data_IF_732461934673
#
_entry.id   IF_732461934673
#
_cell.length_a   1.000
_cell.length_b   1.000
_cell.length_c   1.000
_cell.angle_alpha   90.00
_cell.angle_beta   90.00
_cell.angle_gamma   90.00
#
_symmetry.space_group_name_H-M   'P 1'
#
loop_
_entity.id
_entity.type
_entity.pdbx_description
1 polymer ?
#
# COMPACT_ATOMS: atom_id res chain seq x y z
N UNK A 1 -17.02 22.99 -21.02
CA UNK A 1 -16.74 22.00 -20.33
C UNK A 1 -17.17 20.19 -20.09
N UNK A 2 -16.86 19.53 -20.71
CA UNK A 2 -17.68 17.91 -20.58
C UNK A 2 -17.78 17.91 -19.16
N UNK A 3 -19.72 17.43 -18.89
CA UNK A 3 -20.20 17.05 -17.42
C UNK A 3 -19.43 15.95 -16.98
N UNK A 4 -19.32 15.24 -15.90
CA UNK A 4 -18.89 13.56 -15.61
C UNK A 4 -19.91 13.11 -16.00
N UNK A 5 -21.60 12.93 -16.39
CA UNK A 5 -22.30 12.61 -16.73
C UNK A 5 -21.59 11.94 -18.61
N UNK A 6 -21.42 12.81 -19.18
CA UNK A 6 -20.46 12.99 -20.70
C UNK A 6 -19.22 12.27 -20.59
N UNK A 7 -18.56 12.61 -19.35
CA UNK A 7 -17.25 11.71 -19.41
C UNK A 7 -17.27 10.37 -19.21
N UNK A 8 -18.58 9.71 -18.15
CA UNK A 8 -18.67 8.49 -18.13
C UNK A 8 -19.01 7.79 -19.05
N UNK A 9 -19.99 8.57 -20.65
CA UNK A 9 -20.36 7.71 -21.59
C UNK A 9 -19.22 7.63 -22.75
N UNK A 10 -18.30 9.05 -22.72
CA UNK A 10 -17.29 8.62 -23.20
C UNK A 10 -16.37 7.64 -22.47
N UNK A 11 -16.13 7.14 -21.70
CA UNK A 11 -15.43 6.54 -21.01
C UNK A 11 -16.00 4.73 -21.06
N UNK A 12 -17.06 4.24 -20.88
CA UNK A 12 -17.54 3.29 -21.29
C UNK A 12 -17.27 2.89 -22.67
N UNK A 13 -16.86 4.21 -23.76
CA UNK A 13 -16.86 3.61 -25.06
C UNK A 13 -14.94 3.33 -25.34
N UNK A 14 -14.30 4.14 -24.39
CA UNK A 14 -13.21 4.21 -24.69
C UNK A 14 -11.69 3.37 -23.96
N UNK A 15 -12.54 2.81 -22.32
CA UNK A 15 -12.06 2.49 -21.25
C UNK A 15 -12.21 0.59 -21.02
N UNK A 16 -11.48 0.10 -21.03
CA UNK A 16 -12.36 -1.17 -20.83
C UNK A 16 -13.14 -1.60 -19.21
N UNK A 17 -13.97 -2.16 -19.72
CA UNK A 17 -14.64 -2.29 -18.13
C UNK A 17 -13.94 -3.39 -16.63
N UNK A 18 -13.10 -3.68 -17.56
CA UNK A 18 -12.20 -4.24 -16.46
C UNK A 18 -11.21 -3.15 -15.17
N UNK A 19 -10.72 -1.92 -15.85
CA UNK A 19 -10.22 -0.54 -15.41
C UNK A 19 -12.02 -0.29 -14.47
N UNK A 20 -12.06 -0.65 -13.30
CA UNK A 20 -13.15 -0.30 -11.98
C UNK A 20 -13.14 1.46 -12.08
N UNK A 21 -14.01 1.99 -11.64
CA UNK A 21 -14.16 3.45 -11.16
C UNK A 21 -15.20 3.31 -10.05
N UNK A 22 -14.44 3.63 -9.04
CA UNK A 22 -15.06 3.65 -7.35
C UNK A 22 -16.84 5.17 -7.57
N UNK A 23 -16.02 6.10 -8.16
CA UNK A 23 -16.93 7.42 -8.36
C UNK A 23 -16.89 7.65 -8.94
N UNK A 24 -18.20 7.99 -10.11
CA UNK A 24 -18.20 8.41 -10.89
C UNK A 24 -18.19 9.73 -11.43
N UNK A 25 -17.19 10.69 -11.07
CA UNK A 25 -16.97 11.68 -10.87
C UNK A 25 -15.21 12.02 -11.95
N UNK A 26 -14.85 12.96 -12.35
CA UNK A 26 -13.50 13.32 -12.88
C UNK A 26 -12.46 14.47 -12.51
N UNK A 27 -11.59 13.76 -11.86
CA UNK A 27 -11.03 14.94 -11.12
C UNK A 27 -10.33 16.39 -12.25
N UNK A 28 -10.68 17.49 -12.41
CA UNK A 28 -10.05 18.45 -12.89
C UNK A 28 -8.89 18.88 -12.04
N UNK A 29 -8.58 19.36 -11.35
CA UNK A 29 -7.79 19.70 -10.22
C UNK A 29 -7.85 19.41 -8.77
N UNK A 30 -6.82 19.24 -8.47
CA UNK A 30 -6.79 19.05 -7.02
C UNK A 30 -5.16 19.85 -5.76
N UNK A 31 -5.16 20.27 -4.75
CA UNK A 31 -4.71 20.94 -4.15
C UNK A 31 -4.55 20.01 -2.25
N UNK A 32 -3.54 19.67 -2.27
CA UNK A 32 -3.53 18.87 -0.51
C UNK A 32 -4.55 18.05 -0.31
N UNK A 33 -5.25 17.96 0.10
CA UNK A 33 -6.52 16.76 0.30
C UNK A 33 -7.68 17.34 -0.48
N UNK A 34 -7.67 17.86 -1.48
CA UNK A 34 -9.31 18.56 -1.72
C UNK A 34 -8.72 18.32 -3.28
N UNK A 35 -9.64 17.80 -3.75
CA UNK A 35 -10.01 17.64 -5.39
C UNK A 35 -11.68 18.42 -5.70
N UNK A 36 -10.96 19.04 -7.05
CA UNK A 36 -12.66 19.40 -7.63
C UNK A 36 -12.61 19.00 -9.29
N UNK A 37 -14.36 18.54 -9.25
CA UNK A 37 -14.44 17.50 -10.27
C UNK A 37 -14.29 18.23 -11.15
N UNK A 38 -14.99 18.28 -12.55
CA UNK A 38 -14.87 19.06 -14.58
C UNK A 38 -16.23 20.21 -14.01
N UNK A 39 -16.92 19.83 -13.15
CA UNK A 39 -18.30 20.48 -12.93
C UNK A 39 -17.46 21.50 -11.62
N UNK A 40 -16.68 21.69 -11.23
CA UNK A 40 -16.09 22.41 -10.25
C UNK A 40 -16.44 22.07 -8.92
N UNK A 41 -16.72 21.11 -8.33
CA UNK A 41 -17.13 20.95 -7.04
C UNK A 41 -15.83 19.76 -6.34
N UNK A 42 -16.49 20.28 -5.25
CA UNK A 42 -14.94 20.19 -4.03
C UNK A 42 -15.81 19.00 -3.46
N UNK A 43 -14.20 18.43 -2.99
CA UNK A 43 -14.50 17.13 -2.20
C UNK A 43 -12.88 16.60 -1.55
N UNK A 44 -13.65 16.61 -0.46
CA UNK A 44 -12.32 16.11 0.52
C UNK A 44 -11.64 15.21 0.12
N UNK A 45 -10.43 14.43 -0.14
CA UNK A 45 -9.66 13.27 -0.69
C UNK A 45 -9.57 12.71 0.42
N UNK A 46 -9.88 11.58 0.96
CA UNK A 46 -9.53 10.74 2.03
C UNK A 46 -9.09 9.16 1.31
N UNK A 47 -9.28 9.37 0.53
CA UNK A 47 -8.77 8.42 -0.48
C UNK A 47 -7.48 8.31 -0.86
N UNK A 48 -6.84 9.56 -0.74
CA UNK A 48 -5.47 10.07 -0.90
C UNK A 48 -4.55 9.33 -2.36
N UNK A 49 -5.16 8.68 -2.92
CA UNK A 49 -5.00 7.87 -4.76
C UNK A 49 -4.39 6.40 -4.27
N UNK A 50 -4.61 6.33 -3.09
CA UNK A 50 -4.75 4.53 -2.48
C UNK A 50 -3.86 4.39 -2.11
N UNK A 51 -3.15 5.61 -0.70
CA UNK A 51 -2.25 5.91 0.27
C UNK A 51 -0.97 6.26 -0.84
N UNK A 52 -1.57 6.99 -2.05
CA UNK A 52 0.13 7.84 -2.60
C UNK A 52 0.37 9.16 -2.84
N UNK A 53 -0.73 10.16 -1.77
CA UNK A 53 -0.45 10.96 -1.63
C UNK A 53 -0.21 11.65 -0.24
N UNK A 54 0.88 10.91 0.79
CA UNK A 54 1.44 11.51 1.86
C UNK A 54 1.41 12.77 2.15
N UNK A 55 2.92 13.55 0.79
CA UNK A 55 2.78 14.86 1.14
C UNK A 55 1.76 15.41 0.55
N UNK A 56 -0.13 15.34 0.39
CA UNK A 56 -1.07 16.36 -0.50
C UNK A 56 -0.65 16.01 -1.50
N UNK A 57 -1.32 16.54 -2.80
CA UNK A 57 -1.86 16.76 -3.98
C UNK A 57 -0.55 18.29 -4.35
N UNK A 58 -0.14 17.72 -4.96
CA UNK A 58 0.73 18.64 -5.81
C UNK A 58 1.56 19.71 -4.38
N UNK A 59 2.72 18.93 -3.65
CA UNK A 59 2.85 19.89 -2.77
C UNK A 59 4.38 20.47 -3.42
N UNK A 60 4.19 21.45 -2.95
CA UNK A 60 4.94 22.93 -3.50
C UNK A 60 6.68 22.64 -3.75
N UNK A 61 6.86 22.19 -3.17
CA UNK A 61 8.62 21.75 -3.00
C UNK A 61 8.67 20.82 -3.88
N UNK A 62 8.13 19.47 -4.10
CA UNK A 62 7.84 18.18 -5.13
C UNK A 62 7.74 19.06 -6.39
N UNK A 63 6.96 20.10 -6.69
CA UNK A 63 6.20 20.61 -8.17
C UNK A 63 7.59 21.52 -8.46
N UNK A 64 8.25 22.19 -7.82
CA UNK A 64 9.25 22.88 -8.27
C UNK A 64 10.57 21.72 -8.63
N UNK A 65 10.83 20.84 -7.55
CA UNK A 65 11.78 19.94 -7.83
C UNK A 65 11.47 19.33 -9.41
N UNK A 66 10.34 19.09 -9.54
CA UNK A 66 10.03 18.45 -10.48
C UNK A 66 10.35 19.50 -12.16
N UNK A 67 9.67 20.84 -11.74
CA UNK A 67 10.17 21.63 -12.72
C UNK A 67 11.34 21.97 -13.21
N UNK A 68 12.10 21.83 -12.31
CA UNK A 68 14.00 22.27 -12.19
C UNK A 68 14.02 20.91 -13.28
N UNK A 69 14.42 19.92 -12.84
CA UNK A 69 14.20 18.43 -13.81
C UNK A 69 13.84 17.97 -15.13
N UNK A 70 12.88 18.94 -15.00
CA UNK A 70 12.28 19.04 -16.66
C UNK A 70 12.83 19.71 -17.45
N UNK A 71 13.70 20.71 -17.17
CA UNK A 71 14.37 21.66 -17.90
C UNK A 71 16.04 20.94 -18.49
N UNK A 72 16.16 20.29 -17.69
CA UNK A 72 17.33 19.11 -17.79
C UNK A 72 17.38 17.90 -19.12
N UNK A 73 16.45 16.76 -18.13
CA UNK A 73 16.11 15.94 -19.03
C UNK A 73 15.09 14.89 -18.58
N UNK A 74 14.38 14.25 -19.52
CA UNK A 74 13.14 13.71 -18.73
C UNK A 74 13.41 12.06 -18.68
N UNK A 75 14.13 11.46 -20.15
CA UNK A 75 14.56 10.79 -19.74
C UNK A 75 15.89 10.02 -20.89
N UNK A 76 16.70 9.21 -19.98
CA UNK A 76 17.75 8.23 -21.24
C UNK A 76 17.99 7.00 -20.68
N UNK A 77 16.96 5.72 -20.08
CA UNK A 77 17.07 5.06 -19.54
C UNK A 77 18.65 4.73 -18.67
N UNK A 78 18.35 4.41 -17.50
CA UNK A 78 19.58 4.51 -16.86
C UNK A 78 20.37 2.98 -16.74
N UNK A 79 20.41 2.56 -17.33
CA UNK A 79 20.99 1.08 -18.09
C UNK A 79 21.86 1.78 -19.37
N UNK A 80 21.35 2.74 -19.99
CA UNK A 80 22.13 3.30 -21.13
C UNK A 80 23.16 4.60 -20.79
N UNK A 81 22.54 5.52 -20.30
CA UNK A 81 23.22 6.74 -19.74
C UNK A 81 22.52 6.75 -18.43
N UNK A 82 23.74 6.54 -17.35
CA UNK A 82 23.20 7.17 -15.99
C UNK A 82 22.90 8.24 -15.72
N UNK A 83 22.37 8.79 -14.38
CA UNK A 83 22.10 9.56 -13.73
C UNK A 83 21.99 10.37 -12.49
N UNK A 84 22.72 11.27 -11.86
CA UNK A 84 23.09 11.57 -10.31
C UNK A 84 21.62 11.40 -9.24
N UNK A 85 20.40 11.79 -9.80
CA UNK A 85 19.03 11.67 -9.38
C UNK A 85 18.98 10.35 -8.70
N UNK A 86 19.53 9.38 -9.37
CA UNK A 86 18.85 7.65 -9.44
C UNK A 86 19.97 7.18 -8.23
N UNK A 87 21.28 7.75 -8.11
CA UNK A 87 22.21 6.94 -7.57
C UNK A 87 22.18 7.79 -6.07
N UNK A 88 21.90 9.49 -6.04
CA UNK A 88 21.38 9.71 -4.79
C UNK A 88 19.76 9.21 -3.95
N UNK A 89 18.89 8.85 -4.93
CA UNK A 89 18.02 8.13 -4.49
C UNK A 89 18.11 6.49 -3.65
N UNK A 90 18.93 6.12 -4.12
CA UNK A 90 19.31 4.31 -3.97
C UNK A 90 20.38 4.44 -2.86
N UNK A 91 21.31 5.62 -2.49
CA UNK A 91 22.31 5.96 -1.12
C UNK A 91 21.43 6.30 -0.23
N UNK A 92 19.96 7.31 -0.35
CA UNK A 92 18.94 7.14 1.19
C UNK A 92 18.85 6.70 1.48
N UNK A 93 18.05 5.51 0.13
CA UNK A 93 17.35 4.40 0.34
C UNK A 93 18.19 3.28 1.25
N UNK A 94 19.11 3.16 0.89
CA UNK A 94 20.33 2.17 1.41
C UNK A 94 20.31 2.02 3.30
N UNK A 95 20.40 3.33 3.54
CA UNK A 95 20.50 4.24 4.81
C UNK A 95 18.95 4.14 5.50
N UNK A 96 18.07 4.52 5.04
CA UNK A 96 17.08 4.75 5.28
C UNK A 96 16.03 3.42 6.13
N UNK A 97 16.01 2.16 4.89
CA UNK A 97 15.17 0.87 5.25
C UNK A 97 16.08 0.28 5.88
N UNK A 98 15.13 -0.87 6.90
CA UNK A 98 15.58 -1.25 8.40
C UNK A 98 16.72 -2.24 7.97
N UNK A 99 17.73 -2.07 8.77
CA UNK A 99 18.96 -3.40 8.70
C UNK A 99 20.33 -3.13 9.14
N UNK A 100 21.23 -3.28 10.00
CA UNK A 100 22.72 -2.81 10.12
C UNK A 100 23.39 -3.61 9.12
N UNK A 101 23.20 -4.17 7.65
CA UNK A 101 23.89 -4.93 6.72
C UNK A 101 23.94 -4.14 5.61
N UNK A 102 25.24 -4.06 4.80
CA UNK A 102 25.90 -3.42 3.90
C UNK A 102 23.88 -3.51 2.75
N UNK A 103 23.52 -2.49 2.07
CA UNK A 103 22.28 -2.61 1.61
C UNK A 103 22.59 -2.11 -0.30
N UNK A 104 22.27 -2.62 -1.18
CA UNK A 104 21.67 -1.76 -2.38
C UNK A 104 20.24 -1.77 -2.89
N UNK A 105 19.91 -1.19 -3.66
CA UNK A 105 18.40 -0.55 -4.22
C UNK A 105 18.60 -0.87 -5.33
N UNK A 106 17.27 -1.24 -6.18
CA UNK A 106 17.03 -1.31 -7.31
C UNK A 106 15.65 -0.46 -7.30
N UNK A 107 15.60 0.30 -8.28
CA UNK A 107 14.48 1.38 -8.86
C UNK A 107 13.57 0.77 -10.13
N UNK A 108 12.48 0.54 -10.05
CA UNK A 108 11.38 0.12 -10.95
C UNK A 108 10.34 1.39 -10.84
N UNK A 109 9.34 0.74 -12.46
CA UNK A 109 8.20 1.50 -12.13
C UNK A 109 6.46 1.69 -11.30
N UNK A 110 6.22 0.58 -10.57
CA UNK A 110 4.84 -0.09 -10.01
C UNK A 110 5.72 -1.39 -8.67
N UNK A 111 4.95 -0.76 -8.12
CA UNK A 111 4.28 -1.67 -6.68
C UNK A 111 4.69 -3.86 -7.19
N UNK A 112 4.07 -3.63 -8.46
CA UNK A 112 4.02 -5.20 -8.86
C UNK A 112 5.47 -5.63 -9.20
N UNK A 113 6.55 -4.61 -10.28
CA UNK A 113 7.37 -4.58 -10.65
C UNK A 113 8.33 -4.81 -9.33
N UNK A 114 8.48 -4.00 -8.20
CA UNK A 114 8.88 -4.28 -7.10
C UNK A 114 8.96 -5.81 -6.36
N UNK A 115 7.64 -5.92 -6.40
CA UNK A 115 7.63 -7.40 -5.46
C UNK A 115 8.14 -8.38 -7.05
N UNK A 116 7.43 -8.52 -7.70
CA UNK A 116 8.37 -9.47 -9.34
C UNK A 116 10.02 -9.53 -8.99
N UNK A 117 10.42 -8.15 -8.87
CA UNK A 117 11.71 -8.17 -8.85
C UNK A 117 12.45 -9.13 -6.82
N UNK A 118 12.04 -8.80 -6.28
CA UNK A 118 12.29 -8.77 -4.71
C UNK A 118 12.39 -10.73 -5.49
N UNK A 119 11.23 -11.04 -5.64
CA UNK A 119 11.55 -12.67 -5.61
C UNK A 119 11.97 -13.21 -6.39
N UNK A 120 12.42 -12.56 -8.23
CA UNK A 120 13.24 -12.95 -9.08
C UNK A 120 14.37 -12.97 -8.08
N UNK A 121 15.29 -11.47 -7.60
CA UNK A 121 16.19 -11.55 -6.80
C UNK A 121 16.56 -12.86 -5.58
N UNK A 122 15.42 -13.20 -4.76
CA UNK A 122 15.22 -13.91 -3.56
C UNK A 122 15.21 -15.55 -4.37
N UNK A 123 15.37 -15.74 -5.10
CA UNK A 123 15.02 -16.88 -6.07
C UNK A 123 16.81 -16.94 -6.67
N UNK A 124 17.10 -16.02 -7.38
CA UNK A 124 18.73 -16.25 -7.58
C UNK A 124 19.52 -16.18 -6.47
N UNK A 125 19.26 -15.45 -5.44
CA UNK A 125 19.53 -15.89 -4.41
C UNK A 125 20.12 -17.52 -3.47
N UNK A 126 18.76 -17.57 -3.90
CA UNK A 126 19.07 -19.19 -2.95
C UNK A 126 18.68 -19.95 -3.92
N UNK A 127 18.64 -19.97 -4.94
CA UNK A 127 18.65 -21.13 -6.16
C UNK A 127 17.70 -21.69 -5.72
N UNK A 128 16.18 -21.29 -5.05
CA UNK A 128 14.75 -22.20 -5.08
C UNK A 128 13.86 -20.88 -5.56
N UNK A 129 12.78 -22.09 -5.83
CA UNK A 129 11.70 -21.66 -6.60
C UNK A 129 10.10 -21.25 -5.76
N UNK A 130 9.63 -21.79 -4.93
CA UNK A 130 8.70 -21.72 -3.63
C UNK A 130 8.54 -20.17 -3.50
N UNK A 131 7.48 -20.13 -2.96
CA UNK A 131 6.90 -18.29 -2.46
C UNK A 131 5.89 -18.94 -1.43
N UNK A 132 5.70 -18.63 -0.14
CA UNK A 132 4.79 -18.53 0.66
C UNK A 132 4.01 -16.72 0.71
N UNK A 133 3.01 -16.68 0.08
CA UNK A 133 2.13 -15.65 0.83
C UNK A 133 0.90 -15.66 1.60
N UNK A 134 0.55 -14.44 2.16
CA UNK A 134 -0.72 -14.63 2.73
C UNK A 134 -1.91 -14.38 2.21
N UNK A 135 -2.99 -15.05 2.97
CA UNK A 135 -5.07 -15.15 2.61
C UNK A 135 -4.69 -13.33 2.87
N UNK A 136 -5.85 -12.87 2.07
CA UNK A 136 -5.98 -11.36 2.09
C UNK A 136 -5.09 -10.52 1.66
N UNK A 137 -3.50 -10.65 1.52
CA UNK A 137 -2.54 -9.88 0.99
C UNK A 137 -3.07 -9.50 -0.70
N UNK A 138 -2.23 -8.29 -1.20
CA UNK A 138 -2.51 -7.72 -2.30
C UNK A 138 -0.68 -7.20 -2.01
N UNK A 139 0.07 -8.11 -3.55
CA UNK A 139 0.94 -7.39 -4.05
C UNK A 139 0.66 -7.25 -5.67
N UNK A 140 0.01 -7.28 -6.15
CA UNK A 140 0.07 -6.56 -7.62
C UNK A 140 -1.27 -6.95 -8.35
N UNK A 141 -0.72 -7.06 -10.03
CA UNK A 141 -1.88 -7.03 -11.29
C UNK A 141 -0.51 -8.00 -12.05
N UNK A 142 0.24 -7.88 -12.18
CA UNK A 142 1.17 -9.07 -12.89
C UNK A 142 0.79 -10.36 -12.61
N UNK A 143 1.36 -11.24 -13.79
CA UNK A 143 0.79 -12.45 -13.70
C UNK A 143 1.18 -13.29 -12.22
N UNK A 144 2.19 -13.21 -11.78
CA UNK A 144 3.05 -13.81 -10.97
C UNK A 144 2.51 -12.68 -9.43
N UNK A 145 2.83 -11.84 -8.99
CA UNK A 145 2.08 -10.93 -8.21
C UNK A 145 0.58 -11.29 -8.24
N UNK A 146 -0.12 -11.21 -8.88
CA UNK A 146 -1.35 -11.79 -9.82
C UNK A 146 -1.27 -13.26 -8.18
N UNK A 147 -0.86 -14.23 -8.64
CA UNK A 147 -0.68 -15.45 -8.19
C UNK A 147 -0.41 -14.94 -6.46
N UNK A 148 0.55 -14.23 -6.08
CA UNK A 148 0.81 -13.89 -4.77
C UNK A 148 -0.48 -13.12 -4.16
N UNK A 149 -1.49 -13.01 -4.98
CA UNK A 149 -2.63 -11.89 -4.46
C UNK A 149 -3.50 -12.69 -3.32
N UNK A 150 -4.29 -12.79 -2.35
CA UNK A 150 -4.69 -13.65 -1.42
C UNK A 150 -6.09 -13.54 -1.77
N UNK A 151 -6.77 -12.12 -3.05
CA UNK A 151 -8.06 -12.44 -2.73
C UNK A 151 -8.53 -12.83 -4.56
N UNK A 152 -9.20 -13.46 -4.68
CA UNK A 152 -10.09 -13.95 -5.89
C UNK A 152 -10.89 -12.57 -6.75
N UNK A 153 -11.58 -12.07 -5.85
CA UNK A 153 -12.54 -11.25 -6.74
C UNK A 153 -12.00 -10.23 -6.10
N UNK A 154 -12.01 -8.70 -7.26
CA UNK A 154 -11.78 -8.56 -8.54
C UNK A 154 -10.62 -9.03 -9.24
N UNK A 155 -9.52 -9.68 -8.38
CA UNK A 155 -8.35 -9.48 -9.05
C UNK A 155 -7.79 -11.14 -9.80
N UNK A 156 -8.38 -12.01 -9.56
CA UNK A 156 -7.94 -13.25 -10.43
C UNK A 156 -8.87 -13.92 -11.08
N UNK A 157 -9.80 -13.89 -10.52
CA UNK A 157 -11.35 -14.61 -11.16
C UNK A 157 -11.14 -14.12 -12.94
N UNK A 158 -11.25 -15.34 -13.34
CA UNK A 158 -11.21 -15.27 -14.40
C UNK A 158 -10.30 -15.19 -15.80
N UNK A 159 -8.57 -14.88 -15.17
CA UNK A 159 -7.63 -14.84 -15.98
C UNK A 159 -6.61 -16.04 -15.72
N UNK A 160 -7.33 -17.34 -15.97
CA UNK A 160 -6.57 -18.40 -15.92
C UNK A 160 -5.73 -19.18 -15.17
N UNK A 161 -4.68 -19.69 -15.34
CA UNK A 161 -4.18 -20.55 -14.40
C UNK A 161 -3.02 -19.44 -14.27
N UNK A 162 -2.65 -19.53 -12.77
CA UNK A 162 -1.32 -18.90 -11.95
C UNK A 162 -0.23 -19.85 -12.38
N UNK A 163 1.16 -18.56 -11.51
CA UNK A 163 1.82 -19.65 -12.33
C UNK A 163 2.14 -20.32 -10.62
N UNK A 164 2.75 -21.37 -11.17
CA UNK A 164 3.01 -22.48 -9.73
C UNK A 164 3.88 -22.04 -8.57
N UNK A 165 4.30 -22.42 -7.39
CA UNK A 165 5.21 -23.13 -6.35
C UNK A 165 4.79 -21.45 -5.86
N UNK A 166 3.42 -20.82 -6.05
CA UNK A 166 3.47 -19.89 -4.40
C UNK A 166 1.93 -20.72 -3.70
N UNK A 167 2.73 -20.59 -2.29
CA UNK A 167 1.99 -21.00 -1.60
C UNK A 167 0.73 -20.19 -0.38
N UNK A 168 -0.20 -20.49 0.14
CA UNK A 168 -0.93 -19.51 1.16
C UNK A 168 -1.30 -20.17 2.37
N UNK A 169 -0.46 -18.95 3.15
CA UNK A 169 -0.25 -19.19 4.42
C UNK A 169 -1.72 -18.45 5.50
N UNK A 170 -1.80 -17.97 6.33
CA UNK A 170 -2.60 -17.78 6.92
C UNK A 170 -2.71 -16.19 7.67
N UNK A 171 -3.01 -15.28 7.72
CA UNK A 171 -2.16 -14.13 8.23
C UNK A 171 -3.38 -13.83 9.77
N UNK A 172 -2.38 -13.40 10.60
CA UNK A 172 -3.28 -13.67 11.84
C UNK A 172 -3.78 -12.37 11.79
N UNK A 173 -5.54 -12.52 12.20
CA UNK A 173 -6.54 -11.81 12.40
C UNK A 173 -7.55 -12.33 13.40
N UNK A 174 -6.97 -12.46 14.79
CA UNK A 174 -7.95 -12.20 15.80
C UNK A 174 -9.47 -11.91 15.65
N UNK A 175 -9.85 -10.64 15.16
CA UNK A 175 -10.45 -10.66 14.68
C UNK A 175 -11.90 -11.07 14.21
N UNK A 176 -11.05 -12.30 13.31
CA UNK A 176 -12.21 -13.16 12.41
C UNK A 176 -11.52 -14.25 12.97
N UNK A 177 -10.82 -14.89 14.01
CA UNK A 177 -10.72 -15.71 14.89
C UNK A 177 -9.22 -16.77 14.26
N UNK A 178 -8.42 -15.71 13.60
CA UNK A 178 -7.20 -16.51 13.32
C UNK A 178 -5.87 -15.87 14.14
N UNK A 179 -5.41 -16.71 15.28
CA UNK A 179 -4.81 -16.13 15.91
C UNK A 179 -3.74 -16.32 15.16
N UNK A 180 -1.97 -15.84 16.04
CA UNK A 180 -0.61 -16.09 15.34
C UNK A 180 -0.37 -16.96 15.46
N UNK A 181 -0.77 -18.10 16.17
CA UNK A 181 -0.25 -19.42 16.46
C UNK A 181 -0.19 -20.44 15.01
N UNK A 182 -2.11 -20.16 15.04
CA UNK A 182 -2.67 -20.27 13.76
C UNK A 182 -2.01 -20.24 12.48
N UNK A 183 -1.41 -18.64 12.49
CA UNK A 183 -0.78 -18.29 11.20
C UNK A 183 0.49 -18.91 11.31
N UNK A 184 1.16 -19.28 11.83
CA UNK A 184 2.76 -20.11 11.85
C UNK A 184 2.24 -21.32 11.48
N UNK A 185 1.43 -22.47 12.36
CA UNK A 185 1.44 -23.67 11.96
C UNK A 185 0.66 -23.84 10.88
N UNK A 186 0.43 -22.91 9.82
CA UNK A 186 -0.29 -22.80 8.46
C UNK A 186 0.84 -22.78 7.44
N UNK A 187 2.01 -22.03 7.84
CA UNK A 187 3.15 -22.20 7.33
C UNK A 187 4.13 -23.48 7.28
N UNK A 188 4.24 -24.42 8.77
CA UNK A 188 4.29 -25.51 8.92
C UNK A 188 3.70 -26.63 8.42
N UNK A 189 2.35 -26.17 8.16
CA UNK A 189 1.60 -27.40 7.77
C UNK A 189 2.01 -27.18 6.06
N UNK A 190 2.47 -26.07 5.11
CA UNK A 190 2.74 -26.44 3.84
C UNK A 190 4.46 -26.64 3.66
N UNK A 191 4.98 -26.42 4.64
CA UNK A 191 6.36 -27.06 4.75
C UNK A 191 6.25 -28.91 4.50
N UNK A 192 4.83 -29.36 5.49
CA UNK A 192 4.86 -30.91 5.65
C UNK A 192 4.13 -31.33 4.54
N UNK A 193 3.38 -30.33 3.93
CA UNK A 193 2.36 -31.13 2.81
C UNK A 193 2.77 -30.36 1.39
N UNK A 194 3.24 -29.86 1.54
CA UNK A 194 2.82 -28.75 0.45
C UNK A 194 4.61 -28.62 -0.66
N UNK A 195 5.41 -28.29 0.07
CA UNK A 195 6.77 -27.98 -0.36
C UNK A 195 7.79 -28.10 0.93
N UNK A 196 8.83 -28.86 0.67
CA UNK A 196 9.65 -28.53 1.86
C UNK A 196 10.11 -27.47 1.92
N UNK A 197 10.74 -27.07 2.88
CA UNK A 197 11.52 -25.50 3.16
C UNK A 197 12.73 -25.39 2.56
N UNK A 198 13.65 -26.26 1.97
CA UNK A 198 14.68 -26.45 0.88
C UNK A 198 14.11 -25.72 0.43
N UNK A 199 13.02 -25.91 -0.48
CA UNK A 199 12.37 -25.07 -1.98
C UNK A 199 11.46 -24.12 -1.94
N UNK A 200 11.60 -23.35 -0.58
CA UNK A 200 11.03 -22.67 -0.60
C UNK A 200 12.07 -21.44 -0.53
N UNK A 201 11.90 -20.04 -1.23
CA UNK A 201 12.69 -19.06 -1.73
C UNK A 201 12.45 -17.90 -1.04
N UNK A 202 11.66 -17.29 -0.94
CA UNK A 202 11.13 -16.77 0.24
C UNK A 202 9.63 -16.44 0.89
N UNK A 203 9.20 -15.55 2.32
CA UNK A 203 7.73 -15.63 2.14
C UNK A 203 8.16 -14.39 2.28
N UNK A 204 6.63 -13.95 1.46
CA UNK A 204 6.11 -12.53 1.01
C UNK A 204 5.09 -11.62 2.48
N UNK A 205 5.06 -10.91 3.08
CA UNK A 205 4.21 -10.03 3.99
C UNK A 205 3.98 -8.45 3.49
N UNK A 206 3.03 -8.19 3.97
CA UNK A 206 2.48 -7.06 4.11
C UNK A 206 2.45 -7.01 5.62
N UNK A 207 3.82 -6.10 6.65
CA UNK A 207 3.70 -5.82 7.60
C UNK A 207 1.86 -4.99 7.97
N UNK A 208 1.70 -4.32 7.39
CA UNK A 208 0.29 -4.51 7.60
C UNK A 208 -0.92 -3.96 6.26
N UNK A 209 -1.89 -5.43 6.21
CA UNK A 209 -2.41 -5.55 5.06
C UNK A 209 -3.27 -4.63 4.40
N UNK A 210 -3.29 -4.01 3.02
CA UNK A 210 -3.83 -2.52 2.33
C UNK A 210 -5.06 -3.58 2.27
N UNK A 211 -5.14 -3.95 0.81
CA UNK A 211 -6.46 -4.79 0.83
C UNK A 211 -7.02 -5.58 1.69
N UNK A 212 -6.63 -6.23 1.79
CA UNK A 212 -6.43 -7.47 3.18
C UNK A 212 -7.20 -6.37 4.22
N UNK A 213 -7.55 -4.84 4.76
CA UNK A 213 -8.35 -4.58 5.22
C UNK A 213 -7.27 -3.86 6.92
N UNK A 214 -6.00 -3.36 6.67
CA UNK A 214 -5.76 -2.63 7.53
C UNK A 214 -5.47 -3.32 8.67
N UNK A 215 -5.00 -4.93 8.64
CA UNK A 215 -4.79 -5.65 9.63
C UNK A 215 -3.04 -5.74 9.78
N UNK A 216 -2.37 -4.66 11.03
CA UNK A 216 -1.12 -4.79 11.15
C UNK A 216 -0.98 -6.40 11.65
N UNK A 217 0.23 -6.94 11.51
CA UNK A 217 1.37 -7.98 12.25
C UNK A 217 1.72 -7.20 12.91
N UNK A 218 1.64 -7.88 14.30
CA UNK A 218 2.57 -7.96 15.55
C UNK A 218 4.27 -7.88 16.03
N UNK A 219 5.02 -6.84 16.33
CA UNK A 219 6.32 -7.23 16.49
C UNK A 219 6.58 -8.75 16.70
N UNK A 220 5.88 -9.48 18.10
CA UNK A 220 5.84 -10.65 18.23
C UNK A 220 5.63 -12.17 17.18
N UNK A 221 4.80 -12.06 16.22
CA UNK A 221 4.73 -12.18 15.24
C UNK A 221 5.62 -12.38 14.07
N UNK A 222 6.70 -10.83 13.89
CA UNK A 222 7.20 -10.56 13.18
C UNK A 222 8.82 -11.32 13.30
N UNK A 223 8.42 -11.61 14.70
CA UNK A 223 10.07 -12.05 15.17
C UNK A 223 9.82 -13.20 15.10
N UNK A 224 8.70 -14.20 15.36
CA UNK A 224 8.43 -15.54 15.24
C UNK A 224 8.72 -15.84 13.67
N UNK A 225 8.47 -15.12 12.78
CA UNK A 225 8.41 -15.15 10.74
C UNK A 225 9.85 -14.92 10.80
N UNK A 226 10.36 -13.93 11.11
CA UNK A 226 12.25 -13.80 11.05
C UNK A 226 12.62 -14.97 11.42
N UNK A 227 12.62 -15.25 12.25
CA UNK A 227 13.43 -16.94 13.69
C UNK A 227 12.67 -17.63 12.60
N UNK A 228 12.11 -18.18 12.16
CA UNK A 228 11.60 -19.13 10.89
C UNK A 228 12.37 -19.29 9.41
N UNK A 229 12.36 -18.39 8.94
CA UNK A 229 13.26 -17.75 7.79
C UNK A 229 14.42 -18.15 8.15
N UNK A 230 14.83 -17.70 8.86
CA UNK A 230 16.69 -17.78 9.75
C UNK A 230 17.01 -19.36 9.36
N UNK A 231 16.28 -19.93 10.14
CA UNK A 231 16.07 -21.27 10.19
C UNK A 231 16.42 -22.35 8.99
N UNK A 232 15.39 -21.71 8.25
CA UNK A 232 15.38 -22.19 6.94
C UNK A 232 16.14 -21.74 5.68
N UNK A 233 16.95 -20.43 5.97
CA UNK A 233 17.56 -19.80 4.85
C UNK A 233 16.62 -19.48 3.87
N UNK A 234 15.52 -19.27 4.13
CA UNK A 234 14.22 -18.46 3.66
C UNK A 234 14.57 -17.00 3.91
N UNK A 235 14.38 -16.35 2.23
CA UNK A 235 14.35 -14.88 2.63
C UNK A 235 13.24 -14.21 2.97
N UNK A 236 12.90 -13.74 3.71
CA UNK A 236 11.93 -12.15 4.10
C UNK A 236 11.49 -11.24 3.74
N UNK A 237 10.51 -11.25 2.67
CA UNK A 237 10.50 -9.96 1.82
C UNK A 237 9.29 -9.40 2.76
N UNK A 238 9.70 -7.77 2.60
CA UNK A 238 8.81 -6.85 3.34
C UNK A 238 8.11 -6.43 2.49
N UNK A 239 6.50 -6.03 2.00
CA UNK A 239 5.96 -5.42 0.99
C UNK A 239 5.65 -4.28 1.54
N UNK A 240 6.24 -3.12 1.29
CA UNK A 240 6.24 -1.64 2.30
C UNK A 240 5.19 -0.93 1.37
N UNK A 241 4.99 -1.49 0.15
CA UNK A 241 4.45 -0.48 -0.58
C UNK A 241 3.19 0.37 -0.76
N UNK A 242 2.21 -0.19 0.49
CA UNK A 242 1.23 0.67 1.45
C UNK A 242 1.59 1.33 2.41
N UNK A 243 2.51 0.36 3.55
CA UNK A 243 2.86 0.55 4.83
C UNK A 243 4.01 1.60 5.07
N UNK A 244 4.53 1.98 4.08
CA UNK A 244 5.86 2.50 3.74
C UNK A 244 5.46 4.41 3.56
N UNK A 245 6.79 4.77 3.63
CA UNK A 245 6.54 6.44 3.15
C UNK A 245 5.62 7.11 4.34
N UNK A 246 6.29 6.66 5.60
CA UNK A 246 5.64 7.01 6.49
C UNK A 246 3.79 6.66 6.78
N UNK A 247 3.52 6.35 6.05
CA UNK A 247 2.13 6.03 6.44
C UNK A 247 1.66 5.45 7.69
N UNK A 248 2.17 4.79 8.21
CA UNK A 248 1.84 3.72 9.58
C UNK A 248 2.94 4.65 10.66
N UNK A 249 3.52 5.34 10.69
CA UNK A 249 3.86 6.64 11.24
C UNK A 249 5.69 6.39 11.87
N UNK A 250 6.29 5.73 11.55
CA UNK A 250 7.80 5.57 10.67
C UNK A 250 7.78 5.43 9.58
N UNK A 251 9.16 5.72 8.74
CA UNK A 251 9.10 5.74 7.64
C UNK A 251 8.96 4.11 6.63
N UNK A 252 9.33 3.31 7.30
CA UNK A 252 9.54 1.92 6.90
C UNK A 252 8.09 1.35 8.42
N UNK A 253 6.91 0.59 8.22
CA UNK A 253 6.55 -0.12 9.30
C UNK A 253 7.49 -1.27 9.63
N UNK A 254 8.14 -1.83 9.19
CA UNK A 254 9.27 -2.83 9.69
C UNK A 254 9.88 -2.28 10.80
N UNK A 255 10.23 -1.29 10.81
CA UNK A 255 10.70 0.10 11.88
C UNK A 255 10.41 -0.60 13.66
N UNK A 256 8.85 -0.84 13.61
CA UNK A 256 8.05 -0.97 14.51
C UNK A 256 8.03 -2.47 14.88
N UNK A 257 8.56 -3.04 14.04
CA UNK A 257 8.34 -4.72 14.14
C UNK A 257 9.61 -5.41 15.40
N UNK A 258 10.70 -4.92 14.87
CA UNK A 258 11.95 -5.06 15.83
C UNK A 258 12.95 -6.04 14.80
N UNK A 259 12.65 -6.21 13.66
CA UNK A 259 13.49 -6.93 13.28
C UNK A 259 13.40 -6.50 11.49
N UNK A 260 14.50 -6.63 10.99
CA UNK A 260 15.14 -6.18 9.57
C UNK A 260 14.29 -7.76 8.61
N UNK A 261 13.95 -7.11 7.63
CA UNK A 261 13.67 -7.66 6.53
C UNK A 261 15.13 -8.28 5.58
N UNK A 262 15.23 -9.24 4.22
CA UNK A 262 16.05 -9.50 3.50
C UNK A 262 15.94 -8.78 2.19
N UNK A 263 14.97 -8.05 2.33
CA UNK A 263 14.34 -7.27 1.22
C UNK A 263 13.29 -6.38 1.46
N UNK A 264 12.82 -5.13 0.97
CA UNK A 264 11.87 -4.44 1.35
C UNK A 264 11.15 -3.84 0.08
N UNK A 265 10.46 -4.20 -0.70
CA UNK A 265 9.46 -3.15 -1.46
C UNK A 265 9.32 -2.07 -1.31
N UNK A 266 8.94 -0.72 -2.35
CA UNK A 266 8.78 0.57 -1.60
C UNK A 266 7.82 0.72 -3.00
N UNK A 267 6.57 1.85 -3.17
CA UNK A 267 6.19 2.67 -4.00
C UNK A 267 5.15 3.49 -3.74
N UNK A 268 4.26 4.12 -4.31
CA UNK A 268 3.14 5.24 -4.04
C UNK A 268 3.71 6.11 -3.56
N UNK A 269 3.47 6.31 -1.87
CA UNK A 269 3.81 7.89 -1.58
C UNK A 269 5.45 8.15 -1.65
N UNK A 270 6.17 7.62 -1.88
CA UNK A 270 7.78 7.80 -2.11
C UNK A 270 7.85 8.67 -2.64
N UNK A 271 7.27 9.19 -3.83
CA UNK A 271 7.39 9.45 -5.05
C UNK A 271 6.09 10.65 -5.42
N UNK A 272 5.15 11.24 -4.56
CA UNK A 272 3.84 12.21 -4.05
C UNK A 272 3.13 11.96 -5.36
N UNK A 273 2.89 11.21 -5.92
CA UNK A 273 2.20 10.91 -7.23
C UNK A 273 2.92 10.48 -8.54
N UNK A 274 3.99 10.65 -8.23
CA UNK A 274 4.56 10.14 -9.75
C UNK A 274 5.07 8.83 -9.73
N UNK A 275 5.26 7.86 -10.61
CA UNK A 275 5.49 6.62 -10.93
C UNK A 275 6.80 6.17 -10.54
N UNK A 276 7.33 5.32 -9.22
CA UNK A 276 8.25 4.97 -8.99
C UNK A 276 8.10 3.97 -7.86
N UNK A 277 9.00 3.06 -7.60
CA UNK A 277 8.90 1.99 -6.44
C UNK A 277 10.41 1.25 -7.20
N UNK A 278 10.49 0.41 -6.00
CA UNK A 278 11.80 -0.19 -5.73
C UNK A 278 11.80 -1.05 -4.84
N UNK A 279 13.39 -1.69 -4.73
CA UNK A 279 13.46 -3.02 -4.08
C UNK A 279 14.84 -2.62 -3.02
N UNK A 280 15.16 -2.58 -1.97
CA UNK A 280 16.23 -2.60 -0.91
C UNK A 280 16.47 -3.64 -0.43
N UNK A 281 17.53 -4.25 -0.33
CA UNK A 281 17.83 -5.49 0.16
C UNK A 281 18.97 -5.59 0.45
N UNK A 282 19.68 -6.93 1.39
CA UNK A 282 20.88 -7.33 1.12
C UNK A 282 21.88 -6.88 0.52
N UNK A 283 23.17 -6.34 0.61
CA UNK A 283 23.73 -6.27 -0.90
C UNK A 283 23.98 -7.36 -2.03
N UNK A 284 25.00 -8.47 -0.42
CA UNK A 284 24.86 -10.20 -1.21
C UNK A 284 23.93 -10.42 -1.86
N UNK A 285 22.60 -10.34 -1.35
CA UNK A 285 21.15 -10.67 -2.09
C UNK A 285 20.89 -10.16 -3.27
N UNK A 286 20.74 -8.87 -2.94
CA UNK A 286 20.78 -7.70 -4.27
C UNK A 286 21.73 -7.83 -5.87
N UNK A 287 23.09 -8.42 -5.33
CA UNK A 287 23.94 -8.71 -6.66
C UNK A 287 23.78 -10.29 -6.69
N UNK A 288 23.06 -11.29 -6.10
CA UNK A 288 22.92 -12.59 -6.82
C UNK A 288 22.20 -12.71 -8.47
N UNK A 289 21.77 -11.66 -8.89
CA UNK A 289 21.45 -11.50 -10.10
C UNK A 289 22.36 -11.08 -11.26
N UNK A 290 22.89 -11.76 -11.89
CA UNK A 290 24.05 -11.23 -12.92
C UNK A 290 23.23 -10.18 -13.63
N UNK A 291 24.36 -9.13 -14.22
CA UNK A 291 24.82 -7.96 -14.91
C UNK A 291 23.25 -7.86 -15.79
N UNK A 292 22.73 -7.40 -16.34
CA UNK A 292 21.21 -7.06 -17.12
C UNK A 292 20.32 -8.14 -16.90
N UNK A 293 20.14 -8.57 -15.80
CA UNK A 293 18.85 -9.34 -15.31
C UNK A 293 18.03 -8.80 -14.49
N UNK A 294 18.04 -7.45 -14.08
CA UNK A 294 17.23 -6.19 -13.59
C UNK A 294 16.73 -5.15 -13.99
N UNK A 295 15.92 -4.23 -14.35
CA UNK A 295 16.05 -3.35 -14.92
C UNK A 295 14.68 -2.86 -15.68
N UNK A 296 14.53 -2.29 -16.31
CA UNK A 296 13.45 -1.50 -16.80
C UNK A 296 13.89 -0.19 -17.94
N UNK A 297 12.73 0.12 -18.78
CA UNK A 297 13.50 1.23 -20.40
C UNK A 297 13.04 2.48 -18.69
N UNK A 298 12.31 2.74 -17.95
CA UNK A 298 11.53 3.97 -17.70
C UNK A 298 11.73 3.73 -16.01
N UNK A 299 12.51 2.75 -15.61
CA UNK A 299 12.87 1.69 -14.38
C UNK A 299 13.62 3.28 -13.34
N UNK A 300 13.20 3.96 -12.44
CA UNK A 300 13.74 5.12 -11.84
C UNK A 300 13.65 6.30 -12.93
N UNK A 301 12.70 6.63 -12.99
CA UNK A 301 12.71 7.94 -13.95
C UNK A 301 13.58 9.24 -13.30
N UNK A 302 13.91 9.87 -14.20
CA UNK A 302 14.93 10.80 -13.31
C UNK A 302 13.43 12.20 -12.63
N UNK A 303 12.87 12.46 -13.52
CA UNK A 303 11.49 13.19 -12.96
C UNK A 303 10.87 12.60 -11.37
N UNK A 304 10.52 11.17 -11.54
CA UNK A 304 9.93 10.47 -10.43
C UNK A 304 11.08 10.22 -9.18
N UNK A 305 12.73 10.07 -9.34
CA UNK A 305 13.65 10.16 -8.46
C UNK A 305 13.69 11.77 -7.85
N UNK A 306 13.79 12.56 -8.28
CA UNK A 306 13.98 14.06 -7.80
C UNK A 306 12.83 14.04 -7.31
N UNK A 307 11.41 14.29 -7.33
CA UNK A 307 10.25 14.22 -6.66
C UNK A 307 10.31 13.51 -5.39
N UNK A 308 11.00 12.06 -5.50
CA UNK A 308 11.11 11.59 -4.50
C UNK A 308 12.07 11.72 -2.98
N UNK A 309 13.01 11.95 -4.03
CA UNK A 309 14.67 13.03 -2.88
C UNK A 309 13.58 14.15 -2.29
N UNK A 310 12.69 14.92 -2.40
CA UNK A 310 12.20 15.65 -2.32
C UNK A 310 11.08 15.75 -1.26
N UNK A 311 10.13 14.34 -2.11
CA UNK A 311 9.07 14.36 -0.58
C UNK A 311 10.50 13.30 0.83
N UNK A 312 11.43 12.84 0.67
CA UNK A 312 12.00 12.67 1.96
C UNK A 312 12.14 13.74 2.42
N UNK A 313 12.86 14.95 1.71
CA UNK A 313 13.25 16.40 2.36
C UNK A 313 11.93 17.00 3.49
N UNK A 314 10.89 16.83 2.35
CA UNK A 314 9.70 17.36 2.99
C UNK A 314 8.99 16.60 4.49
N UNK A 315 9.31 14.96 4.32
CA UNK A 315 9.11 14.33 5.57
C UNK A 315 10.36 14.95 6.50
N UNK A 316 11.59 15.08 6.47
CA UNK A 316 12.08 15.71 7.49
C UNK A 316 12.01 17.20 7.62
N UNK A 317 11.72 17.94 6.83
CA UNK A 317 11.53 19.30 6.98
C UNK A 317 10.29 19.90 8.18
N UNK A 318 8.95 19.10 7.38
CA UNK A 318 7.81 19.07 8.11
C UNK A 318 7.42 18.25 9.21
N UNK A 319 7.78 17.23 9.76
CA UNK A 319 8.07 16.49 10.75
C UNK A 319 7.13 15.39 10.57
N UNK A 320 6.75 15.12 9.46
CA UNK A 320 5.70 14.27 8.55
C UNK A 320 5.49 12.82 9.62
N UNK A 321 6.31 12.19 9.89
CA UNK A 321 6.13 10.99 10.68
C UNK A 321 5.66 10.87 11.92
N UNK A 322 5.83 12.35 12.93
CA UNK A 322 5.05 12.73 14.06
C UNK A 322 3.63 13.10 13.46
N UNK A 323 3.43 13.91 12.54
CA UNK A 323 2.25 14.31 12.24
C UNK A 323 1.47 13.43 11.75
N UNK A 324 2.17 11.84 11.40
CA UNK A 324 1.57 10.85 10.68
C UNK A 324 0.55 10.02 12.06
N UNK A 325 1.58 10.03 13.38
CA UNK A 325 0.97 9.47 14.36
C UNK A 325 0.10 10.49 15.05
N UNK A 326 0.09 11.66 15.44
CA UNK A 326 -1.18 12.33 15.85
C UNK A 326 -2.33 12.54 15.24
N UNK A 327 -2.22 12.37 13.62
CA UNK A 327 -3.31 12.43 12.56
C UNK A 327 -4.32 11.10 13.14
N UNK A 328 -3.50 9.84 13.08
CA UNK A 328 -3.84 8.57 13.28
C UNK A 328 -4.82 8.59 14.33
N UNK A 329 -4.10 8.85 15.44
CA UNK A 329 -5.10 8.97 16.77
C UNK A 329 -6.00 10.09 16.63
N UNK A 330 -6.03 11.50 16.17
CA UNK A 330 -6.73 11.82 16.09
C UNK A 330 -8.26 11.34 15.65
N UNK A 331 -8.22 10.60 14.27
CA UNK A 331 -8.79 9.82 13.22
C UNK A 331 -9.07 9.20 13.91
N UNK A 332 -8.46 7.96 15.06
CA UNK A 332 -8.95 6.85 15.46
C UNK A 332 -9.96 7.30 16.78
N UNK A 333 -9.56 8.76 17.58
CA UNK A 333 -10.72 8.64 18.58
C UNK A 333 -11.50 9.18 17.73
N UNK A 334 -11.54 10.48 16.76
CA UNK A 334 -12.71 10.32 16.32
C UNK A 334 -13.69 9.18 15.63
N UNK A 335 -13.47 8.14 15.21
CA UNK A 335 -14.26 7.11 14.54
C UNK A 335 -14.49 6.29 15.68
N UNK A 336 -14.25 6.06 17.10
CA UNK A 336 -14.53 5.51 18.20
C UNK A 336 -15.72 6.28 18.37
N UNK A 337 -15.75 7.54 18.77
CA UNK A 337 -16.62 8.44 19.06
C UNK A 337 -18.03 8.22 17.96
N UNK A 338 -18.02 8.12 17.01
CA UNK A 338 -19.22 7.20 16.04
C UNK A 338 -19.40 5.70 16.30
N UNK A 339 -18.63 5.14 16.69
CA UNK A 339 -19.00 3.53 16.83
C UNK A 339 -19.48 3.31 18.07
N UNK A 340 -19.00 4.40 19.31
CA UNK A 340 -20.18 4.44 19.97
C UNK A 340 -21.75 4.92 19.98
N UNK A 341 -22.49 5.10 18.65
CA UNK A 341 -23.96 5.71 18.18
C UNK A 341 -23.90 4.64 17.40
N UNK A 342 -23.18 3.83 17.07
CA UNK A 342 -23.33 2.97 15.54
C UNK A 342 -22.89 1.40 15.83
N UNK A 343 -22.92 0.64 16.05
CA UNK A 343 -23.09 -0.67 16.82
C UNK A 343 -22.56 -1.26 15.32
N UNK A 344 -22.78 -1.02 14.23
CA UNK A 344 -22.22 -1.47 13.12
C UNK A 344 -20.78 -1.35 12.87
N UNK A 345 -20.77 -0.59 13.45
CA UNK A 345 -19.04 -0.23 13.51
C UNK A 345 -18.85 -0.95 14.65
N UNK A 346 -17.97 -2.69 14.20
CA UNK A 346 -17.49 -3.47 14.66
C UNK A 346 -15.74 -2.94 15.17
N UNK A 347 -15.24 -2.69 14.50
CA UNK A 347 -14.02 -2.45 15.22
C UNK A 347 -13.40 -1.32 14.21
N UNK A 348 -12.81 -0.84 15.28
CA UNK A 348 -11.31 0.79 14.88
C UNK A 348 -10.06 0.62 14.71
N UNK A 349 -9.35 0.42 13.60
CA UNK A 349 -7.62 -0.17 14.17
C UNK A 349 -7.05 0.88 12.94
N UNK A 350 -5.71 0.45 12.99
CA UNK A 350 -4.63 0.91 12.20
C UNK A 350 -3.62 1.36 13.45
N UNK A 351 -1.88 1.75 12.12
CA UNK A 351 -1.19 2.30 12.44
C UNK A 351 -0.90 3.79 12.03
N UNK A 352 -0.42 5.02 13.31
CA UNK A 352 -0.24 5.83 12.35
C UNK A 352 -1.31 6.22 11.99
N UNK A 353 -1.21 6.66 10.43
CA UNK A 353 -2.06 7.30 9.81
C UNK A 353 -2.97 6.32 8.66
N UNK A 354 -2.74 5.36 9.18
CA UNK A 354 -3.02 3.76 8.08
C UNK A 354 -4.50 3.11 8.86
N UNK A 355 -5.50 4.48 8.78
CA UNK A 355 -6.88 3.77 9.63
C UNK A 355 -7.87 3.00 9.15
N UNK A 356 -8.60 2.36 9.37
CA UNK A 356 -9.55 1.64 8.88
C UNK A 356 -10.67 1.21 9.64
N UNK A 357 -12.43 1.19 9.65
CA UNK A 357 -13.50 0.70 10.45
C UNK A 357 -13.88 -0.68 9.82
N UNK A 358 -14.62 -1.23 10.49
CA UNK A 358 -15.13 -2.57 9.93
C UNK A 358 -16.31 -2.67 10.20
N UNK A 359 -17.43 -2.83 9.54
CA UNK A 359 -18.68 -3.16 9.82
C UNK A 359 -19.71 -4.24 9.18
N UNK A 360 -20.12 -4.41 10.40
CA UNK A 360 -21.27 -5.71 10.73
C UNK A 360 -22.70 -5.73 10.73
N UNK A 361 -23.11 -6.67 10.41
CA UNK A 361 -24.84 -6.57 10.40
C UNK A 361 -25.06 -6.63 11.60
N UNK A 362 -25.97 -5.59 12.46
CA UNK A 362 -26.16 -5.67 13.83
C UNK A 362 -25.13 -6.13 14.82
N UNK A 363 -24.01 -5.32 14.70
CA UNK A 363 -23.00 -5.43 15.39
C UNK A 363 -22.06 -7.10 15.31
N UNK A 364 -22.42 -7.90 14.69
CA UNK A 364 -22.38 -9.19 14.53
C UNK A 364 -21.32 -9.80 13.61
N UNK A 365 -19.96 -9.62 14.73
CA UNK A 365 -18.44 -10.08 13.81
C UNK A 365 -18.48 -11.57 12.46
N UNK A 366 -19.59 -12.33 12.88
CA UNK A 366 -20.15 -12.73 11.79
C UNK A 366 -20.33 -13.13 10.38
N UNK A 367 -21.27 -11.59 10.59
CA UNK A 367 -21.89 -11.09 9.76
C UNK A 367 -21.23 -9.84 8.50
N UNK A 368 -19.94 -10.02 8.08
CA UNK A 368 -19.82 -8.72 7.47
C UNK A 368 -20.81 -7.67 6.35
N UNK A 369 -20.80 -6.50 6.69
CA UNK A 369 -21.95 -5.69 5.94
C UNK A 369 -21.24 -4.97 5.13
N UNK A 370 -21.30 -5.21 3.86
CA UNK A 370 -20.57 -5.02 2.45
C UNK A 370 -21.47 -3.80 2.29
N UNK A 371 -22.94 -3.89 2.25
CA UNK A 371 -23.93 -3.34 1.55
C UNK A 371 -24.11 -1.97 2.29
N UNK A 372 -23.81 -1.93 3.58
CA UNK A 372 -24.21 -0.63 4.43
C UNK A 372 -22.28 0.22 3.73
N UNK A 373 -20.97 -0.56 3.70
CA UNK A 373 -20.01 -0.06 3.18
C UNK A 373 -20.52 0.86 2.39
N UNK A 374 -20.86 0.03 0.80
CA UNK A 374 -21.33 0.89 -0.19
C UNK A 374 -21.60 1.70 -0.06
N UNK A 375 -23.19 1.97 0.71
CA UNK A 375 -23.98 2.46 1.06
C UNK A 375 -23.19 4.16 2.26
N UNK A 376 -22.63 4.27 2.54
CA UNK A 376 -21.72 4.80 3.42
C UNK A 376 -20.74 5.67 2.53
N UNK A 377 -19.84 5.00 1.70
CA UNK A 377 -18.78 5.52 0.41
C UNK A 377 -19.86 6.22 -0.43
N UNK A 378 -21.14 5.66 -0.61
CA UNK A 378 -21.78 6.92 -2.14
C UNK A 378 -22.13 8.09 -1.32
N UNK A 379 -23.17 7.71 -0.16
CA UNK A 379 -23.65 9.07 0.89
C UNK A 379 -22.29 10.42 1.38
N UNK A 380 -21.25 9.99 1.62
CA UNK A 380 -20.03 10.54 1.76
C UNK A 380 -19.43 11.19 0.23
N UNK A 381 -19.65 10.27 -0.71
CA UNK A 381 -19.32 11.68 -2.15
C UNK A 381 -20.74 12.17 -2.60
N UNK A 382 -21.45 11.98 -1.78
CA UNK A 382 -23.12 12.79 -2.37
C UNK A 382 -22.55 14.30 -1.08
N UNK A 383 -22.05 14.24 -0.34
CA UNK A 383 -21.34 14.89 0.92
C UNK A 383 -20.57 16.14 0.44
N UNK A 384 -19.24 15.52 -0.31
CA UNK A 384 -17.99 15.88 -0.65
C UNK A 384 -16.74 15.19 0.01
N UNK A 385 -17.18 14.13 0.35
CA UNK A 385 -16.26 13.38 0.79
C UNK A 385 -15.90 12.33 0.20
N UNK A 386 -14.45 11.73 -0.47
CA UNK A 386 -13.95 10.37 -1.12
C UNK A 386 -13.61 9.44 -0.02
N UNK A 387 -14.09 8.32 0.02
CA UNK A 387 -13.73 6.99 0.69
C UNK A 387 -13.75 6.04 -0.12
N UNK A 388 -12.86 4.96 0.39
CA UNK A 388 -12.99 3.99 -0.34
C UNK A 388 -13.02 3.14 0.62
N UNK A 389 -13.53 1.47 0.28
CA UNK A 389 -13.37 0.39 0.95
C UNK A 389 -12.21 -0.51 0.54
N UNK A 390 -12.47 -1.64 1.37
CA UNK A 390 -11.57 -3.13 1.16
C UNK A 390 -12.07 -3.89 1.90
N UNK A 391 -11.05 -4.78 2.23
CA UNK A 391 -10.90 -6.43 3.04
C UNK A 391 -12.11 -7.31 1.77
N UNK A 392 -11.86 -8.14 2.40
CA UNK A 392 -12.19 -9.84 1.52
C UNK A 392 -13.38 -9.78 1.67
N UNK A 393 -14.30 -9.23 2.38
CA UNK A 393 -15.71 -9.06 2.38
C UNK A 393 -16.34 -7.75 1.91
N UNK A 394 -15.20 -6.74 1.49
CA UNK A 394 -15.58 -5.46 1.20
C UNK A 394 -16.44 -4.76 1.70
N UNK A 395 -15.90 -5.20 3.93
CA UNK A 395 -17.09 -4.68 4.93
C UNK A 395 -15.71 -3.33 5.79
N UNK A 396 -14.91 -3.32 5.28
CA UNK A 396 -13.60 -2.11 5.33
C UNK A 396 -13.39 -0.70 4.52
N UNK A 397 -14.13 0.26 5.66
CA UNK A 397 -13.83 1.75 5.01
C UNK A 397 -12.28 2.21 5.38
N UNK A 398 -11.65 2.65 4.58
CA UNK A 398 -10.61 2.88 4.90
C UNK A 398 -10.20 4.25 4.68
N UNK A 399 -9.09 5.02 5.57
CA UNK A 399 -8.95 6.19 5.87
C UNK A 399 -7.52 6.62 5.78
N UNK A 400 -7.43 6.84 4.09
CA UNK A 400 -6.03 7.19 3.71
C UNK A 400 -5.15 8.94 3.23
N UNK A 401 -5.61 9.82 4.18
CA UNK A 401 -5.74 11.20 3.81
C UNK A 401 -4.02 11.61 3.89
N UNK A 402 -3.68 12.51 3.17
CA UNK A 402 -2.66 13.40 3.28
C UNK A 402 -2.20 13.20 4.82
N UNK A 403 -0.93 13.62 5.15
CA UNK A 403 -0.27 13.90 6.41
C UNK A 403 -0.18 15.14 6.92
N UNK A 404 -0.69 15.73 5.31
CA UNK A 404 -0.58 17.42 5.37
C UNK A 404 -1.76 18.18 5.65
N UNK A 405 -2.60 17.35 6.22
CA UNK A 405 -4.03 17.22 5.97
C UNK A 405 -4.30 18.50 7.42
N UNK A 406 -5.43 19.30 7.59
CA UNK A 406 -5.40 20.19 8.40
C UNK A 406 -6.73 20.28 9.51
N UNK A 407 -6.82 20.08 10.48
CA UNK A 407 -7.63 19.66 11.61
C UNK A 407 -8.82 20.48 11.14
N UNK A 408 -9.24 21.14 10.79
CA UNK A 408 -10.60 21.53 10.56
C UNK A 408 -11.42 20.25 8.78
N UNK A 409 -10.17 20.41 8.39
CA UNK A 409 -10.59 19.33 7.48
C UNK A 409 -11.11 17.70 8.14
N UNK A 410 -10.13 17.62 8.77
CA UNK A 410 -10.28 16.30 9.76
C UNK A 410 -11.79 16.06 10.15
N UNK A 411 -12.34 17.15 11.32
CA UNK A 411 -13.45 17.26 11.90
C UNK A 411 -14.35 17.23 10.78
N UNK A 412 -14.57 17.75 9.69
CA UNK A 412 -15.22 17.81 8.64
C UNK A 412 -15.21 16.52 8.36
N UNK A 413 -14.37 15.96 7.52
CA UNK A 413 -14.52 14.41 7.57
C UNK A 413 -15.18 13.35 8.10
N UNK A 414 -14.75 13.62 9.48
CA UNK A 414 -15.52 12.87 10.65
C UNK A 414 -16.84 13.06 10.65
N UNK A 415 -17.34 14.21 10.31
CA UNK A 415 -18.93 14.50 10.66
C UNK A 415 -19.39 14.09 9.34
N UNK A 416 -18.90 13.94 8.48
CA UNK A 416 -19.34 13.73 6.93
C UNK A 416 -19.68 12.26 7.68
N UNK A 417 -18.82 11.37 7.77
CA UNK A 417 -18.60 10.22 7.92
C UNK A 417 -20.18 10.04 8.73
N UNK A 418 -19.91 10.38 10.46
CA UNK A 418 -21.09 10.10 11.25
C UNK A 418 -22.96 10.28 10.79
N UNK A 419 -23.01 11.47 10.26
CA UNK A 419 -24.19 11.84 9.22
C UNK A 419 -24.15 11.34 8.14
N UNK A 420 -23.27 10.12 7.66
CA UNK A 420 -24.06 9.04 6.19
C UNK A 420 -24.16 8.31 7.06
N UNK A 421 -23.83 7.54 8.42
CA UNK A 421 -24.51 6.51 9.47
C UNK A 421 -25.67 6.63 10.00
N UNK A 422 -26.19 7.93 10.68
CA UNK A 422 -27.30 8.51 11.03
C UNK A 422 -27.98 8.12 9.88
N UNK A 423 -27.74 8.46 8.78
CA UNK A 423 -28.89 8.79 7.80
C UNK A 423 -29.38 7.21 6.98
N UNK A 424 -27.96 6.34 7.01
CA UNK A 424 -28.48 5.01 6.60
C UNK A 424 -29.37 4.11 7.69
N UNK A 425 -29.80 4.81 9.06
CA UNK A 425 -30.46 3.84 9.96
C UNK A 425 -32.15 4.37 9.37
N UNK A 426 -32.38 5.29 8.71
CA UNK A 426 -33.63 5.66 8.80
C UNK A 426 -34.35 5.40 7.18
#
# INVERSE_FOLDING_TARGET
MSSNKELMQRRSQAVPRGVGQIHPIFADRAENCRVWDVEGREYLDFAGGIAVLNTGHLHPKVVAAVEAQLKKLSHTCFQVLAYEPYLELCEIMNQKVPGDFAKKTLLVTTGSEAVENAVKIARAATKRSGTIAFSGAYHGRTHYTLALTGKVNPYSAGMGLMPGHVYRALYPCPLHGISEDDAIASIHRIFKNDAAPEDIAAIVIEPVQGEGGFYAATPAFMQRLRALCGEHGIMLIADEVQSGAGRTGTLFAMEQMGVAPDLTTFAKSIAGGFPLAGVTGRAEVMDAVAPGGLGGTYAGNPIACVAALEVLKVFEQENLLQKANDLGQKLKDGLLAIAEKHTEIGDVRGLGAMIAIELFEDGDHSKPDAKLTAEIVARARDKGLILLSCGPYYNVLRILVPLTIEDAQIRQGLKIISQCFDEAKQ
#
